data_IF_159279738962
#
_entry.id   IF_159279738962
#
_cell.length_a   1.000
_cell.length_b   1.000
_cell.length_c   1.000
_cell.angle_alpha   90.00
_cell.angle_beta   90.00
_cell.angle_gamma   90.00
#
_symmetry.space_group_name_H-M   'P 1'
#
loop_
_entity.id
_entity.type
_entity.pdbx_description
1 polymer ?
#
# COMPACT_ATOMS: atom_id res chain seq x y z
N UNK A 1 -10.37 15.37 -18.21
CA UNK A 1 -9.64 13.90 -17.73
C UNK A 1 -10.08 13.05 -16.91
N UNK A 2 -10.91 13.44 -16.12
CA UNK A 2 -11.05 12.43 -14.56
C UNK A 2 -11.97 11.83 -15.48
N UNK A 3 -13.26 11.91 -16.27
CA UNK A 3 -13.93 11.16 -16.90
C UNK A 3 -13.54 9.79 -17.18
N UNK A 4 -12.56 10.47 -18.48
CA UNK A 4 -11.89 9.72 -19.78
C UNK A 4 -10.83 8.66 -18.64
N UNK A 5 -10.01 9.27 -17.52
CA UNK A 5 -9.53 8.04 -16.91
C UNK A 5 -9.74 7.03 -16.60
N UNK A 6 -10.97 7.57 -15.88
CA UNK A 6 -12.36 6.44 -14.97
C UNK A 6 -12.93 5.29 -16.29
N UNK A 7 -13.20 5.86 -17.46
CA UNK A 7 -13.61 4.87 -18.39
C UNK A 7 -12.48 3.96 -19.06
N UNK A 8 -11.25 4.17 -18.78
CA UNK A 8 -10.30 3.72 -18.94
C UNK A 8 -9.65 2.35 -18.49
N UNK A 9 -9.83 2.70 -17.19
CA UNK A 9 -9.24 1.59 -15.97
C UNK A 9 -10.98 0.69 -15.63
N UNK A 10 -11.57 2.00 -15.80
CA UNK A 10 -13.05 0.32 -15.76
C UNK A 10 -13.53 -0.66 -17.16
N UNK A 11 -13.44 0.21 -18.10
CA UNK A 11 -12.86 -1.21 -19.06
C UNK A 11 -12.31 -1.96 -19.07
N UNK A 12 -10.50 -2.07 -18.46
CA UNK A 12 -9.95 -2.70 -18.55
C UNK A 12 -9.92 -4.07 -17.23
N UNK A 13 -10.88 -3.33 -16.60
CA UNK A 13 -11.71 -4.04 -15.28
C UNK A 13 -12.69 -5.30 -16.42
N UNK A 14 -13.25 -5.23 -16.56
CA UNK A 14 -14.42 -5.44 -17.60
C UNK A 14 -13.76 -6.77 -18.38
N UNK A 15 -12.65 -6.25 -19.07
CA UNK A 15 -12.29 -7.69 -19.80
C UNK A 15 -11.58 -8.64 -19.16
N UNK A 16 -11.49 -8.48 -17.59
CA UNK A 16 -10.59 -9.32 -17.46
C UNK A 16 -11.89 -10.70 -16.84
N UNK A 17 -13.14 -10.38 -16.90
CA UNK A 17 -13.96 -11.36 -16.39
C UNK A 17 -14.61 -12.71 -17.81
N UNK A 18 -13.57 -12.15 -18.74
CA UNK A 18 -13.91 -13.04 -19.97
C UNK A 18 -12.92 -13.86 -20.43
N UNK A 19 -12.44 -14.36 -19.74
CA UNK A 19 -11.28 -15.70 -19.96
C UNK A 19 -11.99 -16.91 -19.77
N UNK A 20 -11.59 -18.08 -20.82
CA UNK A 20 -12.54 -19.41 -21.03
C UNK A 20 -12.04 -19.85 -20.20
N UNK A 21 -12.34 -20.97 -19.02
CA UNK A 21 -12.13 -21.85 -18.77
C UNK A 21 -11.27 -22.90 -19.19
N UNK A 22 -9.73 -22.82 -19.72
CA UNK A 22 -9.21 -24.13 -19.78
C UNK A 22 -8.25 -24.25 -18.99
N UNK A 23 -8.48 -25.87 -18.47
CA UNK A 23 -7.83 -26.86 -17.47
C UNK A 23 -7.87 -26.11 -16.25
N UNK A 24 -8.30 -27.05 -15.61
CA UNK A 24 -8.27 -26.83 -13.93
C UNK A 24 -7.12 -27.66 -13.60
N UNK A 25 -5.69 -26.58 -13.39
CA UNK A 25 -4.35 -26.78 -12.37
C UNK A 25 -4.67 -25.93 -11.45
N UNK A 26 -4.99 -26.49 -10.22
CA UNK A 26 -5.34 -26.12 -9.03
C UNK A 26 -3.66 -25.00 -8.43
N UNK A 27 -4.35 -23.58 -8.20
CA UNK A 27 -3.75 -22.10 -7.62
C UNK A 27 -3.29 -22.87 -6.82
N UNK A 28 -1.95 -23.23 -5.88
CA UNK A 28 -1.41 -23.52 -4.93
C UNK A 28 -0.88 -21.68 -4.32
N UNK A 29 -0.44 -22.10 -3.43
CA UNK A 29 -0.17 -20.49 -2.48
C UNK A 29 1.42 -20.43 -2.62
N UNK A 30 1.90 -19.36 -3.25
CA UNK A 30 2.86 -18.94 -3.47
C UNK A 30 3.79 -18.00 -2.60
N UNK A 31 3.20 -17.62 -1.90
CA UNK A 31 3.83 -16.80 -0.73
C UNK A 31 2.72 -15.99 0.03
N UNK A 32 3.26 -14.81 0.65
CA UNK A 32 2.25 -13.75 1.21
C UNK A 32 3.16 -12.38 1.51
N UNK A 33 2.67 -11.42 1.50
CA UNK A 33 3.49 -10.40 1.85
C UNK A 33 2.89 -9.59 3.08
N UNK A 34 3.25 -9.39 4.12
CA UNK A 34 2.54 -8.41 5.26
C UNK A 34 3.41 -7.20 5.70
N UNK A 35 2.68 -6.02 5.56
CA UNK A 35 3.29 -4.96 6.40
C UNK A 35 2.58 -4.37 7.69
N UNK A 36 3.20 -4.19 8.91
CA UNK A 36 2.86 -3.06 9.77
C UNK A 36 3.71 -2.09 9.63
N UNK A 37 2.47 -0.30 9.53
CA UNK A 37 2.89 0.76 9.44
C UNK A 37 2.39 1.79 11.01
N UNK A 38 2.98 2.31 11.36
CA UNK A 38 2.57 3.39 12.44
C UNK A 38 3.48 4.82 12.24
N UNK A 39 2.72 5.71 13.16
CA UNK A 39 3.73 6.84 12.82
C UNK A 39 4.07 7.11 14.61
N UNK A 40 3.84 6.32 15.25
CA UNK A 40 4.62 6.23 16.83
C UNK A 40 5.73 5.48 16.55
N UNK A 41 6.49 4.48 15.52
CA UNK A 41 7.62 3.96 14.93
C UNK A 41 8.35 5.06 13.91
N UNK A 42 7.38 5.76 13.80
CA UNK A 42 8.43 7.30 12.97
C UNK A 42 8.64 8.06 14.16
N UNK A 43 7.76 9.44 13.54
CA UNK A 43 8.39 10.72 14.35
C UNK A 43 7.18 10.64 15.87
N UNK A 44 7.04 9.48 16.50
CA UNK A 44 6.32 9.18 17.70
C UNK A 44 4.78 10.02 17.85
N UNK A 45 4.31 9.94 16.65
CA UNK A 45 2.84 11.08 17.22
C UNK A 45 1.74 10.08 16.72
N UNK A 46 0.86 10.31 17.02
CA UNK A 46 -1.08 9.64 16.60
C UNK A 46 -1.46 10.78 15.86
N UNK A 47 -1.15 10.93 14.29
CA UNK A 47 -1.55 11.91 13.69
C UNK A 47 -1.79 11.56 12.46
N UNK A 48 -2.76 12.26 11.30
CA UNK A 48 -2.86 11.88 9.69
C UNK A 48 -2.28 10.26 9.31
N UNK A 49 -1.76 10.29 8.60
CA UNK A 49 -1.55 8.37 8.52
C UNK A 49 -1.14 8.00 9.47
N UNK A 50 -2.16 7.57 10.78
CA UNK A 50 -1.79 7.47 12.18
C UNK A 50 -1.06 5.72 12.00
N UNK A 51 -1.70 4.71 11.13
CA UNK A 51 -1.20 3.71 11.20
C UNK A 51 -2.10 2.95 10.21
N UNK A 52 -1.27 1.52 9.33
CA UNK A 52 -1.52 0.80 8.91
C UNK A 52 -1.91 -1.05 8.74
N UNK A 53 -2.45 -1.56 8.38
CA UNK A 53 -1.81 -3.26 8.01
C UNK A 53 -2.23 -3.35 6.88
N UNK A 54 -1.64 -3.67 6.01
CA UNK A 54 -1.45 -4.63 5.11
C UNK A 54 -1.11 -6.05 4.80
N UNK A 55 -1.95 -7.15 4.51
CA UNK A 55 -1.62 -8.49 4.38
C UNK A 55 -2.23 -9.09 2.77
N UNK A 56 -1.16 -9.49 2.24
CA UNK A 56 -1.52 -9.78 0.73
C UNK A 56 -0.90 -11.66 0.54
N UNK A 57 -2.08 -12.51 0.24
CA UNK A 57 -1.50 -14.14 -0.05
C UNK A 57 -1.48 -14.18 -1.76
N UNK A 58 -0.56 -14.60 -2.16
CA UNK A 58 -0.37 -14.82 -3.49
C UNK A 58 -0.66 -16.22 -4.02
N UNK A 59 -1.24 -16.27 -4.95
CA UNK A 59 -2.21 -17.38 -5.83
C UNK A 59 -1.48 -17.83 -7.44
N UNK A 60 -0.77 -18.91 -7.18
CA UNK A 60 -0.32 -19.37 -8.84
C UNK A 60 -0.56 -20.21 -8.96
N UNK A 61 -0.10 -20.84 -10.58
CA UNK A 61 0.32 -22.26 -10.48
C UNK A 61 1.71 -22.57 -9.90
N UNK A 62 2.93 -22.20 -10.46
CA UNK A 62 4.18 -22.04 -10.06
C UNK A 62 4.94 -20.96 -10.03
N UNK A 63 6.20 -20.58 -9.15
CA UNK A 63 6.77 -19.20 -9.45
C UNK A 63 8.17 -19.94 -9.69
N UNK A 64 8.87 -19.73 -10.93
CA UNK A 64 10.31 -20.01 -11.25
C UNK A 64 11.25 -18.75 -11.37
N UNK A 65 10.93 -17.80 -10.80
CA UNK A 65 11.41 -16.57 -10.66
C UNK A 65 11.00 -15.28 -11.47
N UNK A 66 10.54 -15.61 -12.53
CA UNK A 66 9.59 -14.83 -13.86
C UNK A 66 8.11 -14.48 -13.56
N UNK A 67 7.86 -13.42 -13.72
CA UNK A 67 6.46 -13.40 -14.25
C UNK A 67 6.10 -14.30 -15.71
N UNK A 68 4.89 -14.20 -15.46
CA UNK A 68 4.40 -15.32 -16.87
C UNK A 68 3.86 -13.73 -17.61
N UNK A 69 3.66 -14.19 -18.64
CA UNK A 69 3.14 -13.07 -19.32
C UNK A 69 1.56 -12.84 -19.57
N UNK A 70 0.60 -13.54 -19.28
CA UNK A 70 -0.63 -13.70 -18.85
C UNK A 70 -1.11 -13.43 -17.50
N UNK A 71 -1.92 -12.53 -17.75
CA UNK A 71 -2.78 -11.94 -16.52
C UNK A 71 -3.92 -12.83 -16.03
N UNK A 72 -3.77 -12.89 -14.54
CA UNK A 72 -4.42 -14.26 -13.72
C UNK A 72 -4.18 -15.01 -13.13
N UNK A 73 -2.60 -15.60 -14.36
CA UNK A 73 -1.67 -16.61 -13.88
C UNK A 73 -1.39 -16.45 -12.17
N UNK A 74 -0.66 -15.28 -11.69
CA UNK A 74 -0.61 -14.80 -10.79
C UNK A 74 -1.63 -14.29 -9.64
N UNK A 75 -2.31 -14.03 -8.83
CA UNK A 75 -3.10 -13.73 -8.01
C UNK A 75 -2.54 -13.52 -6.76
N UNK A 76 -2.79 -11.97 -6.59
CA UNK A 76 -3.09 -11.12 -5.16
C UNK A 76 -4.22 -10.90 -4.38
N UNK A 77 -4.84 -11.91 -3.22
CA UNK A 77 -5.39 -11.56 -2.54
C UNK A 77 -4.95 -10.65 -1.30
N UNK A 78 -5.61 -9.46 -1.41
CA UNK A 78 -4.74 -8.59 -0.06
C UNK A 78 -6.31 -8.07 1.06
N UNK A 79 -5.74 -7.36 1.70
CA UNK A 79 -6.76 -7.10 2.81
C UNK A 79 -5.88 -5.78 3.05
N UNK A 80 -6.20 -4.68 3.36
CA UNK A 80 -5.64 -3.79 4.01
C UNK A 80 -6.60 -2.98 5.15
N UNK A 81 -6.09 -2.45 6.48
CA UNK A 81 -6.62 -1.90 7.00
C UNK A 81 -5.95 -0.30 7.58
N UNK A 82 -6.56 0.73 7.57
CA UNK A 82 -5.70 2.21 7.80
C UNK A 82 -6.66 3.30 8.75
N UNK A 83 -5.48 3.59 9.64
CA UNK A 83 -6.12 4.54 10.60
C UNK A 83 -5.63 5.80 9.59
N UNK A 84 -6.96 6.61 9.33
CA UNK A 84 -6.16 8.37 9.04
C UNK A 84 -6.87 8.85 10.12
N UNK A 85 -6.45 9.85 11.21
CA UNK A 85 -6.45 10.74 11.82
C UNK A 85 -6.55 12.90 11.75
N UNK A 86 -7.16 13.14 12.69
CA UNK A 86 -6.68 14.74 12.32
C UNK A 86 -5.16 14.65 13.22
N UNK A 87 -4.63 15.76 13.29
CA UNK A 87 -3.43 16.37 13.85
C UNK A 87 -3.62 15.87 15.35
N UNK A 88 -4.79 16.11 16.06
CA UNK A 88 -4.76 15.52 17.52
C UNK A 88 -5.93 14.92 17.63
N UNK A 89 -5.87 13.36 18.32
CA UNK A 89 -7.06 12.67 18.73
C UNK A 89 -8.45 12.80 19.99
N UNK A 90 -7.65 14.45 20.13
CA UNK A 90 -8.10 15.23 21.51
C UNK A 90 -9.27 16.08 21.58
N UNK A 91 -8.30 17.13 20.38
CA UNK A 91 -8.64 18.20 19.98
C UNK A 91 -9.90 17.98 19.20
N UNK A 92 -11.03 18.90 19.45
CA UNK A 92 -12.21 18.82 18.81
C UNK A 92 -12.36 19.89 17.63
N UNK A 93 -10.93 20.96 17.66
CA UNK A 93 -10.73 21.32 16.64
C UNK A 93 -10.05 20.30 15.45
N UNK A 94 -10.55 20.38 14.77
CA UNK A 94 -9.80 18.86 14.13
C UNK A 94 -9.50 19.79 12.39
N UNK A 95 -8.34 19.69 12.32
CA UNK A 95 -7.83 19.55 10.88
C UNK A 95 -7.89 18.99 9.08
N UNK A 96 -8.84 17.41 9.95
CA UNK A 96 -8.89 16.79 8.96
C UNK A 96 -10.31 15.99 8.99
N UNK A 97 -11.13 15.05 8.46
CA UNK A 97 -11.93 14.63 9.07
C UNK A 97 -11.00 12.70 9.79
N UNK A 98 -11.76 12.23 10.08
CA UNK A 98 -10.73 10.72 10.82
C UNK A 98 -11.83 9.78 9.99
N UNK A 99 -10.50 9.11 9.52
CA UNK A 99 -10.92 8.10 8.84
C UNK A 99 -10.68 6.59 9.67
N UNK A 100 -11.36 5.93 9.10
CA UNK A 100 -10.86 4.16 9.20
C UNK A 100 -11.67 3.88 8.04
N UNK A 101 -10.25 2.73 7.92
CA UNK A 101 -10.42 2.10 6.78
C UNK A 101 -10.31 0.72 6.39
N UNK A 102 -11.29 -0.29 6.01
CA UNK A 102 -11.12 -2.01 5.55
C UNK A 102 -10.87 -2.00 4.04
N UNK A 103 -10.22 -2.25 3.46
CA UNK A 103 -9.96 -2.38 1.96
C UNK A 103 -9.64 -4.15 1.61
N UNK A 104 -10.18 -4.82 1.28
CA UNK A 104 -10.29 -6.13 0.92
C UNK A 104 -9.74 -5.83 -1.06
N UNK A 105 -9.40 -6.56 -1.74
CA UNK A 105 -8.68 -6.40 -2.99
C UNK A 105 -7.92 -7.51 -3.33
N UNK A 106 -8.55 -7.71 -5.10
CA UNK A 106 -7.71 -8.73 -5.46
C UNK A 106 -6.61 -7.93 -6.72
N UNK A 107 -5.84 -8.19 -7.51
CA UNK A 107 -4.59 -8.09 -7.97
C UNK A 107 -4.11 -9.27 -8.99
N UNK A 108 -3.57 -8.98 -10.25
CA UNK A 108 -2.70 -9.43 -11.19
C UNK A 108 -1.85 -9.07 -11.47
N UNK A 109 -0.37 -10.44 -11.40
CA UNK A 109 0.97 -9.42 -11.23
C UNK A 109 1.47 -10.47 -12.88
N UNK A 110 1.86 -10.05 -14.11
CA UNK A 110 2.12 -10.16 -15.38
C UNK A 110 3.46 -9.75 -16.10
N UNK A 111 4.22 -10.36 -16.93
CA UNK A 111 4.89 -9.58 -17.47
C UNK A 111 4.28 -8.82 -18.79
N UNK A 112 4.32 -7.53 -19.28
CA UNK A 112 4.20 -6.67 -20.22
C UNK A 112 5.36 -7.06 -21.39
N UNK A 113 6.29 -7.36 -21.99
CA UNK A 113 7.30 -6.95 -23.09
C UNK A 113 7.93 -6.45 -21.90
N UNK A 114 8.65 -7.54 -21.17
CA UNK A 114 10.07 -7.34 -20.03
C UNK A 114 9.22 -5.80 -19.10
N UNK A 115 8.37 -5.36 -18.57
CA UNK A 115 7.84 -4.79 -18.10
C UNK A 115 6.53 -5.46 -17.23
N UNK A 116 7.13 -5.59 -15.31
CA UNK A 116 6.43 -6.14 -14.73
C UNK A 116 5.22 -5.21 -14.37
N UNK A 117 3.90 -5.71 -14.77
CA UNK A 117 2.27 -4.78 -14.84
C UNK A 117 1.85 -5.42 -13.21
N UNK A 118 1.16 -4.70 -12.36
CA UNK A 118 0.20 -5.23 -11.47
C UNK A 118 -1.00 -4.36 -11.49
N UNK A 119 -2.20 -5.20 -11.97
CA UNK A 119 -3.51 -4.52 -12.01
C UNK A 119 -4.93 -5.09 -11.00
N UNK A 120 -5.32 -4.79 -10.54
CA UNK A 120 -6.80 -5.05 -10.19
C UNK A 120 -7.34 -3.59 -9.21
N UNK A 121 -7.67 -4.54 -8.51
CA UNK A 121 -8.66 -3.43 -7.62
C UNK A 121 -9.14 -3.58 -5.82
N UNK A 122 -9.64 -2.43 -5.26
CA UNK A 122 -9.90 -2.55 -3.74
C UNK A 122 -11.50 -2.37 -3.76
N UNK A 123 -12.20 -3.27 -2.96
CA UNK A 123 -13.54 -2.22 -2.17
C UNK A 123 -12.99 -1.60 -1.05
N UNK A 124 -13.25 -0.24 -1.18
CA UNK A 124 -12.46 0.60 0.03
C UNK A 124 -13.80 0.89 0.75
N UNK A 125 -14.09 0.14 2.44
CA UNK A 125 -15.07 0.84 3.14
C UNK A 125 -14.66 1.94 3.91
N UNK A 126 -15.27 2.75 4.28
CA UNK A 126 -14.64 4.00 5.15
C UNK A 126 -15.74 4.58 6.30
N UNK A 127 -15.34 5.07 7.01
CA UNK A 127 -16.56 5.69 7.96
C UNK A 127 -16.63 4.57 9.63
N UNK A 128 -17.61 4.67 10.36
CA UNK A 128 -17.84 3.59 11.45
C UNK A 128 -18.20 2.83 11.10
N UNK A 129 -18.85 1.97 10.03
CA UNK A 129 -18.99 0.81 9.62
C UNK A 129 -17.87 -0.07 9.40
N UNK A 130 -16.68 0.50 9.31
CA UNK A 130 -15.55 -0.50 9.58
C UNK A 130 -14.99 -0.90 10.60
N UNK A 131 -15.03 -0.42 12.04
CA UNK A 131 -15.08 -0.72 13.63
C UNK A 131 -13.41 -0.24 13.64
N UNK A 132 -12.69 0.35 12.73
CA UNK A 132 -11.49 0.79 13.22
C UNK A 132 -10.65 1.94 14.02
N UNK A 133 -12.08 2.52 14.12
CA UNK A 133 -11.92 3.71 15.50
C UNK A 133 -12.65 2.95 16.52
N UNK A 134 -13.00 2.12 16.50
CA UNK A 134 -13.66 1.74 18.14
C UNK A 134 -12.68 0.38 18.54
N UNK A 135 -11.72 -0.29 17.55
CA UNK A 135 -10.43 -0.25 17.84
C UNK A 135 -9.47 -0.18 18.31
N UNK A 136 -9.20 1.18 17.91
CA UNK A 136 -8.01 2.25 18.35
C UNK A 136 -8.41 2.59 19.55
N UNK A 137 -9.98 3.25 19.88
CA UNK A 137 -9.77 3.58 21.41
C UNK A 137 -9.72 2.35 22.20
N UNK A 138 -9.90 0.96 22.08
CA UNK A 138 -10.01 0.22 22.98
C UNK A 138 -8.67 -0.56 22.65
N UNK A 139 -7.60 0.01 21.96
CA UNK A 139 -6.16 -0.02 22.37
C UNK A 139 -5.76 0.95 22.84
N UNK A 140 -6.02 2.31 22.58
CA UNK A 140 -5.57 3.29 23.66
C UNK A 140 -6.05 3.25 25.24
N UNK A 141 -7.03 2.59 25.41
CA UNK A 141 -7.37 2.40 26.52
C UNK A 141 -6.66 1.50 27.29
N UNK A 142 -6.32 0.21 26.79
CA UNK A 142 -5.76 -0.52 27.13
C UNK A 142 -4.21 -0.48 27.47
N UNK A 143 -3.65 0.19 26.15
CA UNK A 143 -2.54 0.51 26.81
C UNK A 143 -2.23 2.43 27.90
N UNK A 144 -3.14 2.60 28.46
CA UNK A 144 -3.26 3.78 29.36
C UNK A 144 -3.13 5.40 27.97
N UNK A 145 -3.07 4.87 26.94
CA UNK A 145 -3.09 6.49 26.32
C UNK A 145 -4.52 7.24 25.82
N UNK A 146 -4.17 8.18 25.45
CA UNK A 146 -5.33 9.05 25.28
C UNK A 146 -6.52 8.64 24.94
N UNK A 147 -7.42 8.74 24.80
CA UNK A 147 -9.01 8.12 24.10
C UNK A 147 -9.32 8.80 23.00
N UNK A 148 -9.44 8.64 22.11
CA UNK A 148 -9.79 9.26 20.64
C UNK A 148 -11.05 10.07 20.96
N UNK A 149 -11.30 10.94 20.77
CA UNK A 149 -12.66 11.97 20.98
C UNK A 149 -13.10 12.57 19.50
N UNK A 150 -12.39 12.29 18.70
CA UNK A 150 -12.57 12.74 16.81
C UNK A 150 -13.37 11.65 16.45
N UNK A 151 -13.75 10.36 17.15
CA UNK A 151 -14.44 9.74 16.41
C UNK A 151 -16.11 10.07 15.85
N UNK A 152 -16.79 10.99 16.10
CA UNK A 152 -17.98 11.73 15.76
C UNK A 152 -17.86 12.75 14.64
N UNK A 153 -16.74 12.69 14.36
CA UNK A 153 -16.58 13.91 13.28
C UNK A 153 -15.45 12.77 11.65
N UNK A 154 -15.48 11.25 12.13
CA UNK A 154 -15.38 10.91 11.06
C UNK A 154 -16.00 11.23 9.56
N UNK A 155 -15.17 10.84 8.51
CA UNK A 155 -16.09 10.22 6.67
C UNK A 155 -17.34 9.65 7.33
N UNK A 156 -18.31 9.62 6.65
CA UNK A 156 -19.50 9.03 6.84
C UNK A 156 -19.20 7.38 6.20
N UNK A 157 -20.02 6.94 6.66
CA UNK A 157 -19.92 5.26 5.52
C UNK A 157 -20.33 5.23 4.40
N UNK A 158 -19.00 4.45 3.61
CA UNK A 158 -18.66 4.61 2.24
C UNK A 158 -18.13 3.01 1.90
N UNK A 159 -18.60 3.19 0.64
CA UNK A 159 -18.04 1.63 -0.11
C UNK A 159 -17.50 2.11 -1.29
N UNK A 160 -15.86 2.34 -1.59
CA UNK A 160 -15.68 2.81 -2.63
C UNK A 160 -14.71 1.64 -3.95
N UNK A 161 -15.11 1.62 -5.01
CA UNK A 161 -14.61 0.74 -5.93
C UNK A 161 -13.58 1.44 -6.63
N UNK A 162 -12.49 0.95 -6.28
CA UNK A 162 -11.29 1.04 -6.34
C UNK A 162 -10.20 0.75 -6.95
N UNK A 163 -9.49 1.02 -8.26
CA UNK A 163 -9.02 0.08 -9.52
C UNK A 163 -7.20 1.04 -9.52
N UNK A 164 -6.53 -0.04 -9.66
CA UNK A 164 -4.94 0.48 -9.24
C UNK A 164 -4.06 -0.27 -10.40
N UNK A 165 -3.43 0.35 -11.08
CA UNK A 165 -2.71 -0.09 -12.25
C UNK A 165 -1.27 0.47 -11.66
N UNK A 166 0.02 -0.37 -11.37
CA UNK A 166 1.17 -0.10 -11.41
C UNK A 166 2.24 -1.03 -12.46
N UNK A 167 3.28 -0.34 -13.25
CA UNK A 167 4.15 -0.77 -13.99
C UNK A 167 5.58 -0.18 -13.50
N UNK A 168 6.77 -1.11 -13.67
CA UNK A 168 7.53 -0.82 -13.59
C UNK A 168 8.67 -1.94 -14.26
N UNK A 169 10.22 -1.42 -13.94
CA UNK A 169 10.94 -2.40 -14.75
C UNK A 169 12.02 -2.49 -13.05
N UNK A 170 12.39 -3.61 -13.18
CA UNK A 170 13.79 -3.95 -12.48
C UNK A 170 14.88 -4.04 -13.67
N UNK A 171 16.02 -3.01 -13.20
CA UNK A 171 17.36 -2.49 -13.28
C UNK A 171 18.33 -3.13 -12.73
N UNK A 172 18.89 -4.35 -13.02
CA UNK A 172 19.93 -4.78 -12.62
C UNK A 172 21.56 -4.29 -13.14
N UNK A 173 21.93 -3.33 -11.72
CA UNK A 173 23.36 -2.66 -12.23
C UNK A 173 24.19 -3.18 -10.79
N UNK A 174 24.71 -4.31 -11.26
CA UNK A 174 25.71 -4.65 -10.07
C UNK A 174 25.07 -5.53 -8.81
N UNK A 175 25.49 -5.14 -7.57
CA UNK A 175 24.68 -5.25 -6.46
C UNK A 175 23.42 -4.85 -6.18
N UNK A 176 23.08 -3.65 -7.06
CA UNK A 176 22.34 -3.30 -6.85
C UNK A 176 20.47 -3.47 -7.94
N UNK A 177 19.82 -3.47 -7.56
CA UNK A 177 18.60 -3.39 -8.86
C UNK A 177 17.31 -1.98 -8.32
N UNK A 178 17.72 -1.04 -9.65
CA UNK A 178 16.98 -0.52 -9.48
C UNK A 178 15.74 0.08 -10.53
N UNK A 179 14.18 0.06 -9.84
CA UNK A 179 13.11 0.28 -10.69
C UNK A 179 12.43 1.77 -10.33
N UNK A 180 12.28 2.24 -11.33
CA UNK A 180 11.53 3.12 -12.09
C UNK A 180 9.69 2.25 -12.31
N UNK A 181 8.97 3.66 -11.63
CA UNK A 181 7.50 3.41 -11.69
C UNK A 181 6.88 3.61 -11.99
N UNK A 182 5.72 3.43 -12.84
CA UNK A 182 4.47 4.18 -13.01
C UNK A 182 3.48 3.86 -12.17
N UNK A 183 1.86 4.47 -11.50
CA UNK A 183 1.35 4.09 -10.89
C UNK A 183 0.17 4.61 -11.29
N UNK A 184 -1.18 4.33 -11.24
CA UNK A 184 -2.24 5.11 -11.46
C UNK A 184 -3.45 4.00 -10.65
N UNK A 185 -4.26 5.06 -9.77
CA UNK A 185 -5.55 5.04 -9.35
C UNK A 185 -6.17 5.89 -9.80
N UNK A 186 -7.81 5.01 -9.46
CA UNK A 186 -9.59 5.98 -9.43
C UNK A 186 -10.31 5.14 -8.61
N UNK A 187 -10.69 5.94 -7.73
CA UNK A 187 -11.72 5.53 -6.61
C UNK A 187 -11.93 6.40 -5.64
N UNK A 188 -11.54 5.94 -4.26
CA UNK A 188 -11.24 6.37 -3.09
C UNK A 188 -10.19 7.44 -3.39
N UNK A 189 -8.53 7.44 -4.03
CA UNK A 189 -8.17 8.33 -4.53
C UNK A 189 -7.98 8.58 -5.91
N UNK A 190 -7.95 9.66 -6.72
CA UNK A 190 -7.70 9.68 -7.95
C UNK A 190 -6.30 10.44 -8.21
N UNK A 191 -5.37 9.72 -8.95
CA UNK A 191 -4.16 9.91 -9.05
C UNK A 191 -3.25 9.54 -9.91
N UNK A 192 -2.38 9.79 -10.18
CA UNK A 192 -1.17 9.09 -10.97
C UNK A 192 0.04 9.70 -10.19
N UNK A 193 0.90 8.68 -10.17
CA UNK A 193 2.20 8.77 -9.78
C UNK A 193 3.65 7.89 -10.34
N UNK A 194 4.93 8.53 -10.08
CA UNK A 194 6.01 8.15 -10.79
C UNK A 194 7.31 8.15 -10.02
N UNK A 195 8.14 6.98 -9.62
CA UNK A 195 8.97 7.20 -8.77
C UNK A 195 9.83 5.88 -9.30
N UNK A 196 10.92 6.23 -8.09
CA UNK A 196 11.73 4.59 -8.35
C UNK A 196 11.93 3.78 -6.72
N UNK A 197 12.58 2.56 -7.28
CA UNK A 197 13.04 2.37 -5.94
C UNK A 197 14.18 1.65 -6.55
N UNK A 198 15.09 1.69 -4.89
CA UNK A 198 16.42 0.71 -5.25
C UNK A 198 16.51 -0.30 -4.25
N UNK A 199 17.46 -1.65 -4.39
CA UNK A 199 17.44 -2.33 -3.30
C UNK A 199 18.69 -2.37 -3.82
N UNK A 200 19.46 -2.40 -2.46
CA UNK A 200 21.44 -2.68 -2.81
C UNK A 200 21.47 -4.28 -2.00
N UNK A 201 22.36 -5.21 -2.29
CA UNK A 201 22.37 -6.57 -2.07
C UNK A 201 21.24 -7.59 -2.62
N UNK A 202 20.99 -8.64 -2.13
CA UNK A 202 20.56 -9.66 -2.64
C UNK A 202 18.87 -9.91 -2.37
N UNK A 203 18.13 -9.03 -1.47
CA UNK A 203 16.98 -9.39 -0.78
C UNK A 203 16.08 -9.13 -2.10
N UNK A 204 15.26 -10.39 -1.96
CA UNK A 204 14.22 -10.43 -3.13
C UNK A 204 14.70 -10.96 -4.50
N UNK A 205 15.76 -11.20 -4.40
CA UNK A 205 15.92 -11.67 -6.33
C UNK A 205 15.34 -12.98 -6.86
N UNK A 206 14.63 -12.42 -7.78
CA UNK A 206 13.77 -13.63 -8.32
C UNK A 206 12.54 -13.52 -7.67
N UNK A 207 12.32 -12.50 -6.77
CA UNK A 207 10.82 -12.79 -5.95
C UNK A 207 9.80 -11.63 -6.72
N UNK A 208 8.73 -12.01 -6.10
CA UNK A 208 7.66 -10.64 -6.56
C UNK A 208 7.22 -10.09 -5.58
N UNK A 209 7.14 -9.01 -5.32
CA UNK A 209 6.86 -7.64 -4.56
C UNK A 209 5.79 -6.90 -5.11
N UNK A 210 4.82 -6.83 -4.18
CA UNK A 210 3.88 -5.68 -3.65
C UNK A 210 3.75 -4.70 -3.03
N UNK A 211 3.46 -3.27 -3.17
CA UNK A 211 3.61 -1.94 -3.19
C UNK A 211 2.33 -1.62 -1.79
N UNK A 212 3.50 -1.53 -0.67
CA UNK A 212 2.04 -0.73 0.17
C UNK A 212 1.67 0.84 -0.19
N UNK A 213 0.47 0.58 -0.04
CA UNK A 213 -0.09 1.77 -0.15
C UNK A 213 0.17 3.25 0.16
N UNK A 214 0.13 3.19 1.13
CA UNK A 214 0.61 4.10 2.28
C UNK A 214 2.00 4.65 2.19
N UNK A 215 2.98 3.98 2.52
CA UNK A 215 4.28 3.86 2.72
C UNK A 215 5.17 4.03 1.21
N UNK A 216 4.25 3.25 0.46
CA UNK A 216 5.31 2.87 -0.76
C UNK A 216 6.67 2.01 -0.95
N UNK A 217 6.64 1.09 -0.07
CA UNK A 217 7.46 0.30 0.62
C UNK A 217 7.35 -0.84 -0.22
N UNK A 218 8.08 -1.73 -1.40
CA UNK A 218 7.81 -2.94 -1.98
C UNK A 218 8.38 -3.90 -0.84
N UNK A 219 6.91 -4.76 -0.89
CA UNK A 219 6.90 -6.36 0.39
C UNK A 219 7.26 -7.10 0.06
N UNK A 220 8.39 -7.83 -0.29
CA UNK A 220 7.89 -9.32 -0.89
C UNK A 220 6.80 -10.35 -0.55
N UNK A 221 6.92 -10.64 -1.38
CA UNK A 221 5.27 -11.70 -1.45
C UNK A 221 5.75 -13.16 -1.66
N UNK A 222 5.93 -13.07 -2.71
CA UNK A 222 6.79 -14.68 -3.33
C UNK A 222 8.43 -14.52 -2.97
N UNK A 223 8.99 -15.35 -2.83
CA UNK A 223 10.82 -15.93 -2.65
C UNK A 223 11.18 -16.60 -3.29
N UNK A 224 12.07 -16.87 -4.30
CA UNK A 224 12.43 -18.03 -4.78
C UNK A 224 13.27 -18.59 -4.36
N UNK A 225 14.37 -17.92 -3.22
CA UNK A 225 15.31 -18.33 -2.55
C UNK A 225 15.61 -17.39 -1.88
N UNK A 226 15.45 -17.69 0.04
CA UNK A 226 16.11 -16.63 0.96
C UNK A 226 17.39 -16.62 0.88
N UNK A 227 18.26 -15.75 0.16
CA UNK A 227 19.45 -15.52 0.82
C UNK A 227 19.52 -14.72 2.14
N UNK A 228 20.64 -15.14 2.48
CA UNK A 228 21.15 -14.34 3.91
C UNK A 228 21.98 -13.65 4.01
N UNK A 229 21.59 -12.29 5.06
CA UNK A 229 22.45 -11.43 4.93
C UNK A 229 21.15 -9.78 5.05
N UNK A 230 22.24 -8.97 4.48
CA UNK A 230 21.23 -7.64 5.10
C UNK A 230 21.44 -6.69 3.42
N UNK A 231 20.27 -6.07 2.94
CA UNK A 231 19.94 -6.06 2.29
C UNK A 231 19.93 -4.07 2.84
N UNK A 232 19.73 -3.16 1.45
CA UNK A 232 19.10 -2.11 1.96
C UNK A 232 17.54 -1.64 1.23
N UNK A 233 17.09 -0.94 1.06
CA UNK A 233 16.43 -0.47 -0.07
C UNK A 233 15.48 0.99 0.41
N UNK A 234 15.59 1.90 -0.94
CA UNK A 234 15.72 3.05 -1.14
C UNK A 234 14.47 2.98 -1.89
N UNK A 235 14.09 4.34 -1.99
CA UNK A 235 13.09 5.03 -2.70
C UNK A 235 12.06 6.28 -2.71
N UNK A 236 11.57 6.85 -4.05
CA UNK A 236 10.84 8.19 -3.40
C UNK A 236 10.04 8.02 -4.55
N UNK A 237 9.12 8.74 -4.83
CA UNK A 237 7.56 8.63 -6.17
C UNK A 237 7.55 10.48 -5.54
N UNK A 238 6.60 10.83 -6.40
CA UNK A 238 5.54 12.18 -6.87
C UNK A 238 4.40 11.68 -7.36
N UNK A 239 3.22 12.42 -6.61
CA UNK A 239 2.04 12.02 -7.24
C UNK A 239 1.33 13.31 -7.63
N UNK A 240 0.54 13.47 -8.40
CA UNK A 240 -0.90 13.94 -9.04
C UNK A 240 -1.76 13.52 -8.38
N UNK A 241 -2.49 14.06 -7.27
CA UNK A 241 -3.77 13.60 -7.14
C UNK A 241 -5.10 14.41 -7.19
N UNK A 242 -5.73 14.27 -7.95
CA UNK A 242 -7.02 14.73 -8.58
C UNK A 242 -8.07 15.19 -7.46
N UNK A 243 -8.59 13.95 -6.51
CA UNK A 243 -9.62 13.79 -5.74
C UNK A 243 -9.47 13.06 -4.57
N UNK A 244 -10.04 12.75 -3.56
CA UNK A 244 -9.93 11.95 -2.27
C UNK A 244 -11.00 12.49 -1.16
N UNK A 245 -11.66 11.11 -1.32
CA UNK A 245 -12.19 10.70 -0.60
C UNK A 245 -12.21 10.97 0.92
N UNK A 246 -10.58 10.64 1.59
CA UNK A 246 -10.33 11.27 2.77
C UNK A 246 -10.34 12.79 2.91
N UNK A 247 -10.38 13.70 2.33
CA UNK A 247 -10.30 14.80 2.32
C UNK A 247 -11.27 15.86 1.33
N UNK A 248 -12.74 15.61 1.94
CA UNK A 248 -14.01 15.94 1.17
C UNK A 248 -13.95 17.66 1.31
N UNK A 249 -14.33 17.87 -0.07
CA UNK A 249 -15.07 19.23 0.06
C UNK A 249 -15.41 20.38 0.93
N UNK A 250 -16.48 19.35 1.89
CA UNK A 250 -17.84 19.72 3.06
C UNK A 250 -16.31 19.76 4.38
N UNK A 251 -14.73 18.92 4.43
CA UNK A 251 -14.48 19.73 5.66
C UNK A 251 -13.58 20.51 5.90
N UNK A 252 -12.73 20.42 6.58
CA UNK A 252 -11.86 21.81 7.19
C UNK A 252 -10.49 21.93 6.22
N UNK A 253 -10.20 20.92 5.88
CA UNK A 253 -8.98 20.42 4.87
C UNK A 253 -8.97 20.30 3.56
N UNK A 254 -8.19 21.46 2.19
CA UNK A 254 -8.12 21.56 1.02
C UNK A 254 -7.36 20.55 0.48
N UNK A 255 -7.71 19.80 -0.57
CA UNK A 255 -6.73 18.54 -1.36
C UNK A 255 -5.48 19.44 -1.26
N UNK A 256 -4.42 19.07 -1.20
CA UNK A 256 -3.27 19.32 -1.96
C UNK A 256 -2.45 18.56 -2.66
N UNK A 257 -3.07 19.14 -3.98
CA UNK A 257 -2.60 18.05 -5.31
C UNK A 257 -1.38 17.96 -5.71
N UNK A 258 0.15 17.78 -4.98
CA UNK A 258 1.01 17.52 -4.99
C UNK A 258 1.31 16.53 -3.83
N UNK A 259 1.73 15.20 -4.11
CA UNK A 259 2.78 14.90 -2.78
C UNK A 259 3.49 14.11 -3.03
N UNK A 260 4.71 13.92 -2.21
CA UNK A 260 5.90 12.83 -2.55
C UNK A 260 6.09 12.47 -1.36
N UNK A 261 6.65 11.15 -1.42
CA UNK A 261 7.35 10.25 -0.46
C UNK A 261 8.56 9.80 -0.72
N UNK A 262 9.81 10.12 0.65
CA UNK A 262 10.82 9.49 0.51
C UNK A 262 10.77 8.24 1.28
N UNK A 263 11.45 6.91 1.08
CA UNK A 263 11.60 5.76 1.80
C UNK A 263 12.52 5.21 1.57
N UNK A 264 13.23 5.14 3.28
CA UNK A 264 14.56 4.19 3.33
C UNK A 264 14.75 2.86 4.51
N UNK A 265 15.30 1.88 3.72
CA UNK A 265 14.70 0.71 5.07
C UNK A 265 15.83 -0.68 5.06
N UNK A 266 15.81 -1.63 5.67
CA UNK A 266 16.68 -1.92 6.02
C UNK A 266 16.25 -3.77 6.83
N UNK A 267 16.43 -4.71 5.56
CA UNK A 267 16.02 -5.53 5.20
C UNK A 267 16.95 -7.21 6.01
N UNK A 268 16.90 -7.68 6.89
CA UNK A 268 18.17 -8.65 7.57
C UNK A 268 16.93 -9.99 7.35
N UNK A 269 17.58 -10.71 6.23
CA UNK A 269 17.47 -12.42 6.58
C UNK A 269 18.55 -13.55 6.92
N UNK A 270 18.03 -14.13 8.01
CA UNK A 270 18.75 -15.04 8.33
C UNK A 270 17.82 -16.55 7.86
N UNK A 271 18.38 -18.07 8.72
CA UNK A 271 17.92 -18.73 8.45
C UNK A 271 16.35 -19.12 8.44
N UNK A 272 16.04 -18.91 9.39
CA UNK A 272 14.72 -19.35 9.95
C UNK A 272 13.97 -17.77 10.68
N UNK A 273 14.45 -16.52 10.31
CA UNK A 273 13.62 -15.10 10.03
C UNK A 273 14.18 -14.38 9.37
N UNK A 274 13.38 -13.59 8.93
CA UNK A 274 13.69 -12.29 8.55
C UNK A 274 13.25 -10.76 8.90
N UNK A 275 13.59 -10.18 8.98
CA UNK A 275 13.06 -8.84 9.48
C UNK A 275 13.40 -7.75 8.64
N UNK A 276 12.30 -6.84 8.48
CA UNK A 276 12.72 -5.51 7.85
C UNK A 276 12.09 -4.16 8.67
N UNK A 277 12.80 -3.18 8.76
CA UNK A 277 12.42 -2.45 9.06
C UNK A 277 12.80 -0.85 8.56
N UNK A 278 11.42 -0.21 7.96
CA UNK A 278 11.63 1.13 7.17
C UNK A 278 11.21 2.34 7.48
N UNK A 279 11.47 3.21 7.05
CA UNK A 279 10.98 4.57 7.60
C UNK A 279 10.56 5.50 6.03
N UNK A 280 9.40 6.09 6.68
CA UNK A 280 8.68 6.74 4.71
C UNK A 280 8.58 7.97 5.34
N UNK A 281 9.34 9.07 4.73
CA UNK A 281 8.81 10.73 5.07
C UNK A 281 7.46 10.85 3.76
N UNK A 282 6.26 11.38 4.23
CA UNK A 282 5.23 12.18 3.49
C UNK A 282 4.92 13.32 3.67
N UNK A 283 5.05 14.13 2.29
CA UNK A 283 4.89 15.21 1.76
C UNK A 283 3.47 15.32 2.11
N UNK A 284 2.91 17.08 2.67
CA UNK A 284 2.10 17.23 3.00
C UNK A 284 0.48 16.99 2.38
N UNK A 285 -0.37 16.12 2.96
CA UNK A 285 -1.67 15.59 1.74
C UNK A 285 -2.79 17.13 1.62
N UNK A 286 -2.54 17.94 2.25
CA UNK A 286 -3.21 19.06 2.40
C UNK A 286 -3.21 20.40 2.62
N UNK A 287 -3.27 21.87 2.55
CA UNK A 287 -3.12 22.74 2.69
C UNK A 287 -2.80 23.06 3.70
N UNK A 288 -3.83 23.11 4.35
CA UNK A 288 -3.68 23.02 6.37
C UNK A 288 -2.77 22.61 7.04
N UNK A 289 -2.45 21.15 6.76
CA UNK A 289 -1.80 20.32 7.25
C UNK A 289 -0.32 21.03 7.66
N UNK A 290 0.11 21.05 8.60
CA UNK A 290 0.92 21.71 9.69
C UNK A 290 2.53 21.44 9.44
N UNK A 291 2.17 20.52 8.71
CA UNK A 291 4.37 20.04 8.83
C UNK A 291 4.09 18.22 8.14
N UNK A 292 5.35 18.09 7.27
CA UNK A 292 5.34 16.59 6.62
C UNK A 292 4.89 15.82 8.08
N UNK A 293 5.14 14.63 7.55
CA UNK A 293 4.95 13.12 8.65
C UNK A 293 6.18 12.08 8.22
N UNK A 294 6.57 11.45 9.25
CA UNK A 294 7.16 10.51 9.09
C UNK A 294 6.43 9.09 9.92
N UNK A 295 7.01 8.11 8.98
CA UNK A 295 6.39 6.67 9.28
C UNK A 295 7.06 5.32 9.01
N UNK A 296 7.12 4.51 10.59
CA UNK A 296 8.24 3.54 10.40
C UNK A 296 7.25 2.22 10.27
N UNK A 297 7.80 1.49 9.80
CA UNK A 297 7.05 0.24 9.15
C UNK A 297 7.80 -1.08 9.62
N UNK A 298 7.47 -1.92 9.79
CA UNK A 298 8.09 -3.06 10.57
C UNK A 298 7.40 -4.59 9.57
N UNK A 299 7.89 -5.44 9.39
CA UNK A 299 7.87 -6.69 9.00
C UNK A 299 8.47 -7.86 10.09
N UNK A 300 7.92 -8.73 10.20
CA UNK A 300 8.42 -9.87 10.94
C UNK A 300 8.25 -10.88 10.28
N UNK A 301 9.25 -12.44 9.61
CA UNK A 301 8.54 -13.43 9.15
C UNK A 301 9.84 -14.32 9.88
N UNK A 302 8.61 -15.76 10.16
CA UNK A 302 9.47 -16.79 10.62
C UNK A 302 9.18 -18.26 9.87
N UNK A 303 10.02 -18.89 9.32
CA UNK A 303 9.88 -20.20 9.18
C UNK A 303 10.07 -21.03 10.10
N UNK A 304 9.20 -21.94 10.01
CA UNK A 304 8.91 -23.15 10.89
C UNK A 304 9.41 -24.47 10.18
#
# INVERSE_FOLDING_TARGET
>A
MKKVLRAAICAALVFMGCAPSAFSQDRVTLGFARLFTNDALGDMHDRWRSGSYAVSRFRGYRWDGQLPSEAGSVLEARIRSEIIAPRSLTNRAIDRPYAGVIAPGLFTHFDVGGFEARLGGELVFTGPQTKVGAFQREVHEFLGLDTPRVLGSQIPDGVHPTANLEIGKDLTLGSAVVRPFLEAQVGVEDYLRVGADVILGRFGRDGLFTRDTVTGHRVLGISALPEQGISLTLGGDVARVFDSVYLPDFGPATLKGDRARLRAGVHWQGERAAVFYGVTWLGKEFEEQATDQILGSVRLSLQF
#
